data_IF_174135341739
#
_entry.id   IF_174135341739
#
_cell.length_a   1.000
_cell.length_b   1.000
_cell.length_c   1.000
_cell.angle_alpha   90.00
_cell.angle_beta   90.00
_cell.angle_gamma   90.00
#
_symmetry.space_group_name_H-M   'P 1'
#
loop_
_entity.id
_entity.type
_entity.pdbx_description
1 polymer ?
#
# COMPACT_ATOMS: atom_id res chain seq x y z
N UNK A 1 44.02 2.55 47.69
CA UNK A 1 42.81 1.46 48.68
C UNK A 1 42.10 2.66 48.90
N UNK A 2 40.92 2.74 48.09
CA UNK A 2 40.08 3.66 48.26
C UNK A 2 38.53 2.29 48.65
N UNK A 3 38.32 2.51 49.65
CA UNK A 3 36.83 1.77 50.32
C UNK A 3 35.33 2.16 49.80
N UNK A 4 35.04 1.54 48.55
CA UNK A 4 33.96 1.73 48.21
C UNK A 4 32.78 1.50 48.81
N UNK A 5 32.50 2.31 50.46
CA UNK A 5 31.29 2.00 50.77
C UNK A 5 30.49 2.18 50.03
N UNK A 6 29.52 1.23 49.58
CA UNK A 6 28.08 0.76 48.76
C UNK A 6 27.31 1.13 49.92
N UNK A 7 26.36 2.27 49.62
CA UNK A 7 25.81 2.94 50.97
C UNK A 7 24.02 1.75 50.50
N UNK A 8 23.78 1.16 50.98
CA UNK A 8 22.62 0.65 51.14
C UNK A 8 21.35 1.46 50.75
N UNK A 9 20.96 1.01 49.53
CA UNK A 9 19.29 1.90 49.53
C UNK A 9 18.51 1.78 50.13
N UNK A 10 17.99 2.56 50.84
CA UNK A 10 16.42 2.50 52.09
C UNK A 10 15.92 1.69 50.92
N UNK A 11 15.01 0.51 51.66
CA UNK A 11 14.09 -0.10 51.09
C UNK A 11 12.49 0.66 51.48
N UNK A 12 12.27 1.01 50.13
CA UNK A 12 10.91 2.35 49.87
C UNK A 12 10.11 1.42 50.56
N UNK A 13 9.30 1.78 50.85
CA UNK A 13 7.18 1.43 51.10
C UNK A 13 6.92 0.87 49.79
N UNK A 14 6.15 -0.59 49.96
CA UNK A 14 5.42 -0.48 48.34
C UNK A 14 4.34 0.41 47.83
N UNK A 15 3.71 0.86 48.71
CA UNK A 15 3.09 2.01 47.90
C UNK A 15 3.63 3.66 47.90
N UNK A 16 4.94 4.04 48.87
CA UNK A 16 5.33 4.63 48.13
C UNK A 16 6.27 4.49 46.72
N UNK A 17 6.46 3.39 46.21
CA UNK A 17 6.76 2.93 44.94
C UNK A 17 6.19 2.86 43.81
N UNK A 18 4.88 2.23 43.86
CA UNK A 18 2.98 2.43 43.19
C UNK A 18 3.23 4.21 43.17
N UNK A 19 3.13 4.62 44.28
CA UNK A 19 3.19 6.11 43.46
C UNK A 19 3.97 7.17 42.90
N UNK A 20 5.46 6.66 43.16
CA UNK A 20 6.41 7.36 42.18
C UNK A 20 6.34 6.90 41.04
N UNK A 21 5.81 5.42 40.70
CA UNK A 21 5.68 5.02 39.16
C UNK A 21 4.78 5.38 38.42
N UNK A 22 3.31 5.74 39.57
CA UNK A 22 1.99 6.30 39.02
C UNK A 22 2.93 7.87 38.46
N UNK A 23 3.75 8.49 39.23
CA UNK A 23 3.91 9.93 38.75
C UNK A 23 5.13 9.70 37.66
N UNK A 24 5.56 8.54 37.74
CA UNK A 24 6.62 8.51 35.89
C UNK A 24 5.38 8.50 35.45
N UNK A 25 4.76 7.44 35.02
CA UNK A 25 3.62 7.31 34.04
C UNK A 25 2.66 8.53 33.63
N UNK A 26 2.35 9.44 34.41
CA UNK A 26 1.31 10.76 34.44
C UNK A 26 2.34 11.45 33.94
N UNK A 27 4.13 11.69 33.89
CA UNK A 27 5.13 12.53 33.33
C UNK A 27 5.00 12.05 32.08
N UNK A 28 5.20 10.62 31.72
CA UNK A 28 5.74 10.14 30.83
C UNK A 28 4.11 10.25 29.63
N UNK A 29 2.95 10.17 29.97
CA UNK A 29 2.09 10.20 29.16
C UNK A 29 1.69 11.92 28.53
N UNK A 30 2.29 12.60 29.76
CA UNK A 30 1.96 14.23 29.23
C UNK A 30 3.25 14.49 28.32
N UNK A 31 4.44 13.78 28.33
CA UNK A 31 5.71 14.15 27.20
C UNK A 31 5.05 13.51 26.07
N UNK A 32 4.31 12.75 25.84
CA UNK A 32 3.63 12.11 24.79
C UNK A 32 2.55 12.86 24.23
N UNK A 33 1.97 13.58 25.00
CA UNK A 33 0.91 14.31 24.91
C UNK A 33 1.27 15.67 23.97
N UNK A 34 2.48 15.98 24.59
CA UNK A 34 3.51 17.24 23.56
C UNK A 34 4.15 16.83 22.68
N UNK A 35 4.44 15.53 22.32
CA UNK A 35 5.10 15.25 21.11
C UNK A 35 4.28 15.14 20.35
N UNK A 36 2.92 14.23 20.39
CA UNK A 36 2.01 14.27 19.56
C UNK A 36 1.58 15.56 18.85
N UNK A 37 1.31 16.58 20.10
CA UNK A 37 0.64 17.99 19.63
C UNK A 37 1.84 18.92 18.46
N UNK A 38 3.24 19.20 18.99
CA UNK A 38 4.38 19.48 18.28
C UNK A 38 4.03 18.70 16.63
N UNK A 39 4.39 17.02 16.49
CA UNK A 39 3.58 16.79 15.34
C UNK A 39 2.09 17.23 15.04
N UNK A 40 1.59 17.37 15.45
CA UNK A 40 0.61 17.87 14.55
C UNK A 40 1.09 19.22 14.03
N UNK A 41 1.72 19.67 14.66
CA UNK A 41 2.07 21.67 14.29
C UNK A 41 2.76 21.49 13.33
N UNK A 42 3.28 20.69 13.48
CA UNK A 42 4.64 20.59 12.01
C UNK A 42 4.33 19.86 11.18
N UNK A 43 2.93 19.06 11.26
CA UNK A 43 2.38 18.42 9.84
C UNK A 43 1.58 19.52 9.43
N UNK A 44 0.78 20.42 9.88
CA UNK A 44 0.06 21.23 9.44
C UNK A 44 1.06 22.52 8.85
N UNK A 45 1.82 22.94 9.28
CA UNK A 45 3.22 23.86 9.02
C UNK A 45 3.63 23.23 7.69
N UNK A 46 3.94 22.00 7.43
CA UNK A 46 4.76 21.46 6.53
C UNK A 46 3.29 21.51 4.91
N UNK A 47 2.23 21.06 5.75
CA UNK A 47 0.92 21.38 4.73
C UNK A 47 0.38 22.71 4.21
N UNK A 48 0.65 23.71 5.30
CA UNK A 48 0.31 24.96 5.08
C UNK A 48 1.40 25.54 3.55
N UNK A 49 2.67 25.00 4.29
CA UNK A 49 4.22 25.41 3.21
C UNK A 49 3.25 24.49 1.49
N UNK A 50 3.12 23.56 1.39
CA UNK A 50 2.56 22.70 0.35
C UNK A 50 1.39 22.80 0.01
N UNK A 51 0.87 23.83 0.35
CA UNK A 51 -0.71 24.18 -0.72
C UNK A 51 -0.67 23.41 -2.26
N UNK A 52 -1.52 22.03 -1.69
CA UNK A 52 -1.57 21.43 -3.29
C UNK A 52 -0.14 20.79 -3.80
N UNK A 53 0.75 20.23 -2.67
CA UNK A 53 1.96 20.18 -3.39
C UNK A 53 2.60 18.48 -2.37
N UNK A 54 1.51 18.31 -1.75
CA UNK A 54 1.10 16.77 -1.14
C UNK A 54 2.35 15.63 -2.06
N UNK A 55 1.86 15.88 -3.30
CA UNK A 55 2.14 14.83 -3.99
C UNK A 55 3.13 15.65 -5.08
N UNK A 56 4.20 16.37 -4.44
CA UNK A 56 5.09 16.45 -5.38
C UNK A 56 6.59 16.19 -5.25
N UNK A 57 6.28 15.61 -3.54
CA UNK A 57 7.56 14.17 -3.72
C UNK A 57 6.99 13.56 -4.52
N UNK A 58 5.94 12.78 -5.29
CA UNK A 58 5.69 11.59 -6.30
C UNK A 58 5.85 12.75 -8.00
N UNK A 59 6.64 13.34 -7.92
CA UNK A 59 7.06 14.24 -9.20
C UNK A 59 8.06 13.09 -9.82
N UNK A 60 8.07 12.63 -11.05
CA UNK A 60 9.33 11.57 -11.59
C UNK A 60 10.51 12.40 -10.91
N UNK A 61 11.00 13.43 -11.31
CA UNK A 61 12.38 14.19 -10.62
C UNK A 61 12.33 13.96 -9.16
N UNK A 62 11.78 14.33 -8.22
CA UNK A 62 12.09 13.37 -7.01
C UNK A 62 12.15 12.37 -6.33
N UNK A 63 11.84 11.35 -7.22
CA UNK A 63 11.82 9.67 -7.46
C UNK A 63 13.02 9.53 -7.89
N UNK A 64 12.99 10.10 -8.85
CA UNK A 64 14.68 9.60 -9.67
C UNK A 64 15.94 10.19 -8.89
N UNK A 65 15.96 11.08 -7.93
CA UNK A 65 16.80 11.93 -6.80
C UNK A 65 16.89 10.91 -5.81
N UNK A 66 16.12 10.39 -4.94
CA UNK A 66 15.70 9.22 -4.52
C UNK A 66 16.46 8.33 -4.33
N UNK A 67 16.18 7.50 -5.53
CA UNK A 67 16.61 6.21 -6.24
C UNK A 67 18.30 6.63 -6.62
N UNK A 68 19.01 7.49 -7.14
CA UNK A 68 20.16 7.79 -7.10
C UNK A 68 20.48 7.87 -5.79
N UNK A 69 20.34 8.06 -4.76
CA UNK A 69 20.30 8.85 -3.47
C UNK A 69 20.91 7.17 -3.20
N UNK A 70 19.90 6.18 -3.06
CA UNK A 70 19.66 5.21 -2.57
C UNK A 70 20.98 4.03 -3.41
N UNK A 71 20.91 4.83 -4.36
CA UNK A 71 22.25 4.04 -5.48
C UNK A 71 23.39 4.61 -4.98
N UNK A 72 23.64 5.08 -4.42
CA UNK A 72 24.84 6.04 -3.82
C UNK A 72 25.17 5.19 -2.52
N UNK A 73 24.21 5.22 -1.65
CA UNK A 73 24.73 4.42 -0.72
C UNK A 73 24.76 3.27 -0.62
N UNK A 74 23.94 2.62 -1.60
CA UNK A 74 24.68 0.86 -1.59
C UNK A 74 26.04 1.01 -2.41
N UNK A 75 26.69 2.07 -3.04
CA UNK A 75 28.19 2.10 -3.26
C UNK A 75 28.82 2.68 -2.09
N UNK A 76 28.46 3.16 -1.34
CA UNK A 76 29.09 3.45 0.24
C UNK A 76 29.39 1.98 1.24
N UNK A 77 28.30 1.39 1.01
CA UNK A 77 28.01 0.36 1.88
C UNK A 77 29.01 -1.12 1.30
N UNK A 78 28.79 -0.87 -0.13
CA UNK A 78 29.37 -1.87 -0.97
C UNK A 78 30.94 -1.92 -0.80
N UNK A 79 31.80 -1.37 -0.21
CA UNK A 79 33.16 -1.43 0.18
C UNK A 79 33.48 -3.21 0.43
N UNK A 80 34.05 -3.89 -0.26
CA UNK A 80 34.61 -5.36 -0.38
C UNK A 80 35.78 -5.09 1.25
N UNK A 81 35.28 -5.75 2.13
CA UNK A 81 36.42 -6.10 3.00
C UNK A 81 37.05 -7.05 2.60
N UNK A 82 38.17 -6.71 2.21
CA UNK A 82 39.67 -7.59 0.81
C UNK A 82 39.77 -9.25 2.16
N UNK A 83 38.95 -9.95 2.35
CA UNK A 83 39.23 -11.35 2.36
C UNK A 83 40.19 -11.48 1.12
N UNK A 84 41.54 -12.26 1.14
CA UNK A 84 41.87 -12.53 -0.14
C UNK A 84 41.34 -14.06 -0.47
N UNK A 85 41.41 -14.89 -1.61
CA UNK A 85 42.08 -15.74 -1.55
C UNK A 85 41.22 -16.48 -2.47
N UNK A 86 41.52 -17.15 -3.80
CA UNK A 86 41.29 -18.00 -4.51
C UNK A 86 40.43 -18.13 -5.84
N UNK A 87 40.99 -18.16 -7.02
CA UNK A 87 39.59 -17.51 -8.15
C UNK A 87 39.15 -18.89 -8.68
N UNK A 88 38.19 -18.92 -9.12
CA UNK A 88 36.99 -19.89 -9.60
C UNK A 88 36.96 -19.33 -11.00
N UNK A 89 37.50 -19.91 -12.02
CA UNK A 89 36.75 -19.57 -13.72
C UNK A 89 35.00 -19.71 -13.38
N UNK A 90 34.31 -19.19 -13.63
CA UNK A 90 32.88 -19.26 -13.90
C UNK A 90 32.77 -19.24 -15.23
N UNK A 91 32.50 -20.77 -16.00
CA UNK A 91 32.17 -20.56 -17.48
C UNK A 91 30.80 -19.82 -17.98
N UNK A 92 30.76 -18.96 -19.17
CA UNK A 92 29.77 -18.54 -19.93
C UNK A 92 28.76 -20.03 -20.11
N UNK A 93 27.50 -19.87 -19.83
CA UNK A 93 26.74 -20.69 -20.33
C UNK A 93 25.33 -19.91 -21.31
N UNK A 94 25.84 -20.66 -22.38
CA UNK A 94 24.76 -20.16 -23.84
C UNK A 94 23.25 -20.82 -23.18
N UNK A 95 22.44 -19.62 -23.60
CA UNK A 95 20.83 -20.15 -23.58
C UNK A 95 20.43 -20.13 -24.64
N UNK A 96 19.99 -21.65 -25.32
CA UNK A 96 18.94 -21.62 -26.13
C UNK A 96 17.43 -20.89 -26.22
N UNK A 97 17.37 -20.80 -27.59
CA UNK A 97 16.27 -21.12 -27.83
C UNK A 97 15.18 -20.89 -27.65
N UNK A 98 14.03 -19.80 -28.44
CA UNK A 98 12.56 -19.58 -27.74
C UNK A 98 11.62 -20.67 -28.95
N UNK A 99 10.87 -20.85 -28.39
CA UNK A 99 10.01 -22.06 -29.18
C UNK A 99 8.36 -21.10 -29.49
N UNK A 100 7.48 -20.97 -30.69
CA UNK A 100 6.33 -19.97 -31.07
C UNK A 100 5.20 -20.88 -30.10
N UNK A 101 4.61 -20.45 -29.23
CA UNK A 101 3.15 -20.89 -28.70
C UNK A 101 1.91 -20.79 -29.93
N UNK A 102 1.48 -21.79 -29.72
CA UNK A 102 0.14 -21.37 -30.44
C UNK A 102 -0.86 -21.01 -30.16
N UNK A 103 -1.42 -20.46 -31.27
CA UNK A 103 -2.97 -19.84 -31.37
C UNK A 103 -3.95 -20.72 -30.31
N UNK A 104 -4.77 -19.91 -29.68
CA UNK A 104 -5.75 -20.89 -29.29
C UNK A 104 -6.84 -19.58 -29.56
N UNK A 105 -7.77 -20.22 -30.65
CA UNK A 105 -9.33 -19.16 -30.85
C UNK A 105 -10.40 -19.60 -29.59
N UNK A 106 -10.28 -19.20 -28.86
CA UNK A 106 -11.35 -18.83 -27.50
C UNK A 106 -12.64 -17.61 -28.03
N UNK A 107 -13.98 -18.42 -28.82
CA UNK A 107 -14.44 -17.60 -28.74
C UNK A 107 -15.38 -17.49 -27.64
N UNK A 108 -15.38 -16.79 -26.79
CA UNK A 108 -16.22 -16.69 -25.46
C UNK A 108 -17.39 -15.43 -25.91
N UNK A 109 -18.38 -15.23 -26.64
CA UNK A 109 -19.29 -13.99 -26.54
C UNK A 109 -19.15 -13.71 -25.44
N UNK A 110 -19.15 -12.34 -24.78
CA UNK A 110 -19.33 -11.93 -23.98
C UNK A 110 -20.74 -11.14 -24.32
N UNK A 111 -21.73 -11.29 -23.06
CA UNK A 111 -23.25 -10.45 -23.10
C UNK A 111 -23.34 -8.93 -23.44
N UNK A 112 -23.64 -8.12 -24.41
CA UNK A 112 -23.73 -7.22 -24.64
C UNK A 112 -24.31 -6.64 -23.64
N UNK A 113 -23.25 -5.28 -23.16
CA UNK A 113 -23.29 -4.52 -22.05
C UNK A 113 -24.50 -3.47 -22.51
N UNK A 114 -25.58 -3.71 -21.46
CA UNK A 114 -26.82 -2.57 -21.87
C UNK A 114 -26.50 -1.17 -21.60
N UNK A 115 -26.27 -0.52 -22.64
CA UNK A 115 -26.49 0.78 -23.07
C UNK A 115 -26.90 1.39 -21.68
N UNK A 116 -26.63 1.40 -20.19
CA UNK A 116 -26.85 2.04 -19.51
C UNK A 116 -26.89 3.72 -19.73
N UNK A 117 -27.82 4.14 -20.45
CA UNK A 117 -28.64 5.52 -20.72
C UNK A 117 -28.24 6.14 -19.11
N UNK A 118 -27.67 7.23 -19.55
CA UNK A 118 -27.03 8.13 -18.42
C UNK A 118 -28.24 9.11 -18.16
N UNK A 119 -29.05 8.58 -17.09
CA UNK A 119 -29.94 8.96 -16.41
C UNK A 119 -29.12 10.39 -15.42
N UNK A 120 -29.14 11.11 -15.83
CA UNK A 120 -28.50 12.35 -15.13
C UNK A 120 -29.65 12.87 -14.16
N UNK A 121 -29.08 12.08 -12.90
CA UNK A 121 -29.77 12.32 -11.96
C UNK A 121 -28.38 13.43 -11.00
N UNK A 122 -28.91 14.27 -10.78
CA UNK A 122 -28.37 15.39 -10.03
C UNK A 122 -28.14 14.65 -8.84
N UNK A 123 -26.69 14.17 -8.11
CA UNK A 123 -26.53 13.59 -7.31
C UNK A 123 -26.12 14.29 -6.35
N UNK A 124 -27.54 14.79 -5.85
CA UNK A 124 -27.32 15.85 -4.70
C UNK A 124 -26.45 15.53 -3.53
N UNK A 125 -25.42 16.42 -3.87
CA UNK A 125 -24.05 16.27 -2.75
C UNK A 125 -24.90 16.85 -1.34
N UNK A 126 -25.79 17.28 -1.16
CA UNK A 126 -26.02 17.65 0.28
C UNK A 126 -26.94 16.47 1.23
N UNK A 127 -27.33 15.28 -0.01
CA UNK A 127 -28.32 14.29 0.63
C UNK A 127 -27.04 12.90 1.27
N UNK A 128 -25.88 12.90 0.32
CA UNK A 128 -24.95 12.18 0.73
C UNK A 128 -24.01 12.45 1.99
N UNK A 129 -23.88 14.09 1.74
CA UNK A 129 -23.70 14.51 3.71
C UNK A 129 -24.55 14.40 4.57
N UNK A 130 -25.49 14.68 4.57
CA UNK A 130 -26.70 14.04 5.55
C UNK A 130 -26.73 12.78 6.13
N UNK A 131 -26.78 11.32 4.94
CA UNK A 131 -26.49 10.20 5.77
C UNK A 131 -25.46 9.96 6.04
N UNK A 132 -23.95 10.66 5.65
CA UNK A 132 -23.08 10.30 6.49
C UNK A 132 -23.17 10.86 7.96
N UNK A 133 -23.14 12.24 8.35
CA UNK A 133 -23.46 12.88 9.28
C UNK A 133 -24.22 12.02 10.35
N UNK A 134 -26.27 11.12 9.36
CA UNK A 134 -26.97 10.25 10.44
C UNK A 134 -26.16 9.03 11.28
N UNK A 135 -25.27 8.14 10.03
CA UNK A 135 -25.16 7.23 9.88
C UNK A 135 -23.93 7.34 11.38
N UNK A 136 -23.02 8.36 11.15
CA UNK A 136 -22.23 9.19 12.43
C UNK A 136 -22.91 8.64 13.68
N UNK A 137 -23.74 9.48 13.54
CA UNK A 137 -24.69 10.19 14.91
C UNK A 137 -25.70 8.66 15.44
N UNK A 138 -25.83 7.76 14.56
CA UNK A 138 -26.72 6.46 15.36
C UNK A 138 -25.85 5.63 15.75
N UNK A 139 -24.24 6.11 15.33
CA UNK A 139 -23.30 5.09 16.11
C UNK A 139 -22.51 5.80 17.05
N UNK A 140 -22.37 6.95 17.37
CA UNK A 140 -22.35 7.60 18.31
C UNK A 140 -23.27 6.70 19.90
N UNK A 141 -24.93 6.91 19.29
CA UNK A 141 -25.95 6.49 19.97
C UNK A 141 -26.03 5.25 20.28
N UNK A 142 -25.59 4.37 19.40
CA UNK A 142 -25.49 2.78 19.33
C UNK A 142 -24.49 2.26 20.58
N UNK A 143 -23.01 3.30 20.54
CA UNK A 143 -21.96 3.16 20.98
C UNK A 143 -22.49 3.57 22.35
N UNK A 144 -23.25 4.47 22.59
CA UNK A 144 -23.64 5.23 24.13
C UNK A 144 -24.65 3.95 24.42
N UNK A 145 -25.52 3.12 23.86
CA UNK A 145 -26.63 2.06 23.92
C UNK A 145 -25.94 0.74 24.84
N UNK A 146 -24.82 1.03 24.27
CA UNK A 146 -23.79 -0.16 24.61
C UNK A 146 -22.88 -0.02 26.28
N UNK A 147 -22.83 1.03 26.46
CA UNK A 147 -22.24 1.92 27.31
C UNK A 147 -22.64 1.75 28.26
N UNK A 148 -24.30 1.95 28.02
CA UNK A 148 -25.33 1.84 29.19
C UNK A 148 -26.40 0.18 29.33
N UNK A 149 -25.69 -0.40 28.78
CA UNK A 149 -25.78 -1.52 29.32
C UNK A 149 -25.06 -2.25 30.34
N UNK A 150 -23.40 -1.53 30.12
CA UNK A 150 -22.55 -2.28 31.08
C UNK A 150 -22.79 -1.47 32.82
N UNK A 151 -23.70 -0.63 32.83
CA UNK A 151 -23.95 0.25 34.23
C UNK A 151 -24.76 -0.62 35.09
N UNK A 152 -24.04 -1.36 35.81
CA UNK A 152 -24.99 -1.56 36.89
C UNK A 152 -24.19 -1.38 37.93
N UNK A 153 -24.55 -0.34 38.74
CA UNK A 153 -23.84 0.25 39.52
C UNK A 153 -23.94 -0.52 41.06
N UNK A 154 -23.35 -1.39 41.33
CA UNK A 154 -22.32 -2.29 42.03
C UNK A 154 -21.31 -2.92 41.85
N UNK A 155 -20.40 -2.99 42.22
CA UNK A 155 -19.40 -4.46 42.61
C UNK A 155 -18.64 -4.55 41.41
N UNK A 156 -17.53 -4.41 40.88
CA UNK A 156 -16.87 -5.52 40.00
C UNK A 156 -16.05 -5.80 38.93
N UNK A 157 -16.74 -4.97 37.57
CA UNK A 157 -16.61 -5.18 36.52
C UNK A 157 -14.78 -4.84 35.92
N UNK A 158 -14.00 -4.80 36.70
CA UNK A 158 -12.54 -4.15 36.27
C UNK A 158 -11.59 -5.46 37.68
N UNK A 159 -12.23 -6.02 38.03
CA UNK A 159 -11.94 -7.80 38.64
C UNK A 159 -11.76 -8.79 38.29
N UNK A 160 -12.23 -8.96 36.87
CA UNK A 160 -11.82 -10.37 36.25
C UNK A 160 -10.48 -10.21 36.10
N UNK A 161 -9.69 -11.47 36.49
CA UNK A 161 -8.17 -11.79 36.52
C UNK A 161 -8.30 -11.96 35.09
N UNK A 162 -7.61 -11.22 34.06
CA UNK A 162 -7.22 -11.79 32.41
C UNK A 162 -6.60 -12.86 32.45
N UNK A 163 -7.00 -13.60 32.26
CA UNK A 163 -6.48 -14.66 32.12
C UNK A 163 -5.90 -14.85 30.52
N UNK A 164 -4.57 -14.96 30.59
CA UNK A 164 -3.97 -14.01 29.33
C UNK A 164 -3.58 -15.81 28.31
N UNK A 165 -3.75 -16.56 28.97
CA UNK A 165 -4.33 -18.39 28.31
C UNK A 165 -5.25 -18.41 27.17
N UNK A 166 -6.31 -18.00 27.91
CA UNK A 166 -7.94 -17.62 27.70
C UNK A 166 -8.21 -16.93 26.49
N UNK A 167 -7.21 -15.62 26.81
CA UNK A 167 -7.47 -14.84 25.74
C UNK A 167 -6.86 -15.13 24.69
N UNK A 168 -5.48 -15.83 24.33
CA UNK A 168 -4.77 -15.96 23.60
C UNK A 168 -5.26 -17.41 22.39
N UNK A 169 -6.33 -18.01 23.48
CA UNK A 169 -7.29 -19.11 22.77
C UNK A 169 -8.13 -18.77 21.69
N UNK A 170 -9.04 -17.77 22.66
CA UNK A 170 -9.78 -17.08 21.64
C UNK A 170 -9.56 -16.57 20.82
N UNK A 171 -8.73 -15.74 20.67
CA UNK A 171 -7.74 -15.36 19.77
C UNK A 171 -7.61 -16.13 18.43
N UNK A 172 -7.23 -16.95 18.57
CA UNK A 172 -6.17 -18.27 18.10
C UNK A 172 -7.59 -18.93 17.14
N UNK A 173 -8.32 -19.12 17.97
CA UNK A 173 -10.04 -19.72 17.56
C UNK A 173 -10.49 -18.26 16.36
N UNK A 174 -10.74 -17.53 16.79
CA UNK A 174 -10.96 -16.44 15.97
C UNK A 174 -10.56 -16.28 14.22
N UNK A 175 -8.65 -16.35 14.58
CA UNK A 175 -7.87 -16.44 13.59
C UNK A 175 -8.35 -17.88 12.89
N UNK A 176 -8.30 -19.03 13.22
CA UNK A 176 -8.43 -20.26 12.60
C UNK A 176 -10.10 -20.35 11.72
N UNK A 177 -10.97 -19.69 12.37
CA UNK A 177 -12.18 -19.33 11.83
C UNK A 177 -11.93 -18.60 10.69
N UNK A 178 -11.46 -17.43 10.42
CA UNK A 178 -11.19 -16.52 9.74
C UNK A 178 -10.96 -17.22 8.71
N UNK A 179 -9.50 -18.09 8.57
CA UNK A 179 -8.60 -18.42 7.78
C UNK A 179 -10.02 -19.58 7.28
N UNK A 180 -10.59 -20.68 7.61
CA UNK A 180 -11.42 -21.06 7.21
C UNK A 180 -12.48 -20.64 6.09
N UNK A 181 -13.23 -19.41 6.85
CA UNK A 181 -14.10 -18.96 5.98
C UNK A 181 -13.35 -17.97 4.67
N UNK A 182 -12.32 -17.96 4.85
CA UNK A 182 -11.94 -16.80 4.16
C UNK A 182 -11.42 -18.15 2.25
N UNK A 183 -11.72 -19.25 2.42
CA UNK A 183 -11.23 -20.21 1.55
C UNK A 183 -9.81 -20.58 1.65
N UNK A 184 -8.91 -19.61 2.50
CA UNK A 184 -7.85 -20.71 2.83
C UNK A 184 -7.45 -21.52 3.56
N UNK A 185 -7.26 -23.14 3.16
CA UNK A 185 -7.35 -24.01 4.06
C UNK A 185 -5.69 -23.80 4.50
N UNK A 186 -5.89 -23.90 6.11
CA UNK A 186 -4.90 -24.05 6.85
C UNK A 186 -3.65 -24.79 6.31
N UNK A 187 -3.00 -24.46 5.78
CA UNK A 187 -1.24 -25.37 5.80
C UNK A 187 -1.38 -26.70 6.46
N UNK A 188 -1.64 -27.96 6.55
CA UNK A 188 -1.18 -28.91 7.61
C UNK A 188 0.34 -28.60 8.50
N UNK A 189 0.05 -28.37 9.93
CA UNK A 189 1.42 -28.49 10.39
C UNK A 189 1.87 -29.32 10.48
N UNK A 190 2.58 -29.76 9.96
CA UNK A 190 4.03 -30.17 9.68
C UNK A 190 4.43 -30.38 11.40
N UNK A 191 4.37 -31.71 11.61
CA UNK A 191 4.93 -32.12 13.16
C UNK A 191 5.82 -32.07 13.38
N UNK A 192 6.64 -30.95 14.05
CA UNK A 192 7.88 -30.83 14.01
C UNK A 192 8.89 -31.83 15.07
N UNK A 193 8.48 -32.74 14.77
CA UNK A 193 9.50 -33.86 15.86
C UNK A 193 11.23 -33.85 15.15
N UNK A 194 11.79 -33.08 15.46
CA UNK A 194 13.05 -32.52 14.99
C UNK A 194 13.41 -32.14 16.37
N UNK A 195 14.27 -32.22 17.00
CA UNK A 195 15.23 -31.89 18.34
C UNK A 195 16.92 -32.01 17.92
N UNK A 196 17.30 -31.47 17.09
CA UNK A 196 18.76 -31.20 16.60
C UNK A 196 19.69 -30.02 15.95
N UNK A 197 20.13 -29.26 16.22
CA UNK A 197 21.10 -29.12 15.68
C UNK A 197 20.94 -27.64 14.74
N UNK A 198 21.52 -26.35 15.03
CA UNK A 198 22.29 -25.86 14.56
C UNK A 198 22.42 -25.02 13.02
N UNK A 199 21.67 -24.04 12.92
CA UNK A 199 22.59 -22.98 12.12
C UNK A 199 22.27 -21.95 10.24
N UNK A 200 21.99 -23.76 9.96
CA UNK A 200 22.36 -23.11 8.47
C UNK A 200 21.07 -23.80 7.34
N UNK A 201 20.25 -23.22 8.01
CA UNK A 201 18.80 -23.46 6.84
C UNK A 201 17.88 -22.54 7.07
N UNK A 202 17.87 -21.08 6.64
CA UNK A 202 17.32 -20.30 6.21
C UNK A 202 16.41 -20.82 4.80
N UNK A 203 15.84 -22.38 4.66
CA UNK A 203 15.29 -22.95 3.45
C UNK A 203 14.19 -22.05 3.55
N UNK A 204 14.07 -21.29 2.68
CA UNK A 204 12.84 -21.01 1.34
C UNK A 204 11.71 -21.26 1.53
N UNK A 205 11.43 -20.41 2.61
CA UNK A 205 9.87 -20.51 3.08
C UNK A 205 9.33 -20.23 2.12
N UNK A 206 8.36 -21.25 0.92
CA UNK A 206 8.36 -20.69 -0.32
C UNK A 206 7.54 -19.34 -0.54
N UNK A 207 8.23 -18.73 -1.40
CA UNK A 207 7.85 -17.78 -2.29
C UNK A 207 6.18 -18.03 -2.98
N UNK A 208 5.45 -17.60 -1.53
CA UNK A 208 4.19 -17.26 -2.34
C UNK A 208 4.12 -15.90 -2.85
N UNK A 209 4.84 -15.94 -3.82
CA UNK A 209 4.66 -14.87 -4.59
C UNK A 209 3.26 -14.14 -4.83
N UNK A 210 3.05 -13.20 -3.43
CA UNK A 210 2.09 -12.55 -3.42
C UNK A 210 1.86 -11.71 -4.78
N UNK A 211 0.57 -12.54 -5.57
CA UNK A 211 0.55 -12.35 -7.25
C UNK A 211 0.41 -10.69 -6.99
N UNK A 212 1.48 -10.00 -7.92
CA UNK A 212 1.33 -9.10 -7.48
C UNK A 212 0.03 -8.19 -8.30
N UNK A 213 -0.96 -7.48 -7.48
CA UNK A 213 -2.20 -6.62 -7.92
C UNK A 213 -1.93 -5.41 -8.62
N UNK A 214 -2.18 -5.39 -9.89
CA UNK A 214 -2.32 -4.09 -10.68
C UNK A 214 -4.05 -3.61 -10.84
N UNK A 215 -3.65 -2.70 -11.02
CA UNK A 215 -5.15 -1.71 -11.64
C UNK A 215 -5.07 -1.52 -13.13
N UNK A 216 -6.09 -2.13 -13.79
CA UNK A 216 -6.81 -1.57 -15.18
C UNK A 216 -6.35 -0.17 -15.66
N UNK A 217 -5.71 0.10 -16.39
CA UNK A 217 -5.11 1.93 -16.62
C UNK A 217 -6.51 2.82 -17.25
N UNK A 218 -7.19 1.65 -17.85
CA UNK A 218 -8.95 2.57 -18.13
C UNK A 218 -9.68 2.47 -17.09
N UNK A 219 -10.40 1.46 -16.35
CA UNK A 219 -11.73 1.30 -15.44
C UNK A 219 -10.98 1.02 -14.61
N UNK A 220 -9.71 0.95 -13.79
CA UNK A 220 -8.85 1.30 -12.55
C UNK A 220 -9.57 0.28 -11.47
N UNK A 221 -9.92 -1.39 -12.23
CA UNK A 221 -10.32 -2.71 -11.56
C UNK A 221 -9.07 -2.92 -10.99
N UNK A 222 -9.14 -3.83 -10.10
CA UNK A 222 -8.03 -4.60 -9.66
C UNK A 222 -8.17 -6.29 -10.08
N UNK A 223 -6.44 -6.21 -10.85
CA UNK A 223 -6.12 -7.71 -11.44
C UNK A 223 -5.24 -8.13 -10.94
N UNK A 224 -4.87 -9.11 -11.31
CA UNK A 224 -3.28 -9.81 -11.17
C UNK A 224 -2.54 -9.54 -12.42
N UNK A 225 -1.60 -9.09 -12.40
CA UNK A 225 -0.65 -8.41 -13.07
C UNK A 225 -0.20 -9.52 -14.01
N UNK A 226 -0.53 -11.00 -13.76
CA UNK A 226 -0.25 -11.67 -15.03
C UNK A 226 -1.12 -12.05 -15.72
N UNK A 227 -2.87 -11.64 -15.56
CA UNK A 227 -3.98 -11.51 -16.43
C UNK A 227 -3.95 -10.31 -16.88
N UNK A 228 -2.87 -9.23 -17.03
CA UNK A 228 -3.12 -7.96 -17.65
C UNK A 228 -2.82 -8.01 -18.95
N UNK A 229 -3.39 -7.19 -19.65
CA UNK A 229 -3.15 -6.73 -21.20
C UNK A 229 -2.40 -5.36 -21.17
N UNK A 230 -1.08 -6.25 -21.63
CA UNK A 230 -0.27 -4.82 -21.54
C UNK A 230 0.13 -4.47 -22.67
N UNK A 231 -0.42 -3.18 -23.21
CA UNK A 231 -0.04 -2.36 -24.39
C UNK A 231 1.72 -1.88 -24.90
N UNK A 232 2.43 -2.37 -25.33
CA UNK A 232 3.04 -2.28 -26.27
C UNK A 232 3.61 -0.57 -26.32
N UNK A 233 2.33 0.38 -26.87
CA UNK A 233 2.75 1.51 -27.28
C UNK A 233 2.81 2.53 -26.20
N UNK A 234 2.28 2.43 -24.84
CA UNK A 234 1.97 2.90 -23.63
C UNK A 234 3.11 2.34 -22.79
N UNK A 235 3.20 1.07 -22.78
CA UNK A 235 3.61 0.18 -21.47
C UNK A 235 2.69 -0.03 -20.53
N UNK A 236 1.18 0.44 -19.99
CA UNK A 236 0.56 0.51 -19.55
C UNK A 236 -0.50 -1.04 -19.53
N UNK A 237 -0.52 -1.52 -18.47
CA UNK A 237 -1.66 -2.89 -18.34
C UNK A 237 -3.12 -2.57 -18.37
N UNK A 238 -3.83 -3.21 -19.39
CA UNK A 238 -5.46 -3.25 -19.17
C UNK A 238 -6.11 -4.41 -18.64
N UNK A 239 -7.34 -4.59 -18.21
CA UNK A 239 -8.11 -6.07 -17.69
C UNK A 239 -8.12 -6.92 -19.12
N UNK A 240 -8.55 -6.15 -20.14
CA UNK A 240 -8.44 -6.82 -21.48
C UNK A 240 -7.98 -5.83 -22.96
N UNK A 241 -8.35 -6.45 -23.69
CA UNK A 241 -8.12 -5.80 -25.21
C UNK A 241 -9.07 -4.62 -25.26
N UNK A 242 -10.63 -4.78 -25.19
CA UNK A 242 -11.64 -3.54 -25.39
C UNK A 242 -11.39 -3.00 -24.13
N UNK A 243 -10.73 -2.66 -22.89
CA UNK A 243 -10.48 -1.51 -22.47
C UNK A 243 -9.40 -0.82 -22.93
N UNK A 244 -8.11 -1.26 -23.72
CA UNK A 244 -7.48 -0.76 -24.07
C UNK A 244 -7.41 -0.11 -25.47
N UNK A 245 -8.63 -0.64 -26.21
CA UNK A 245 -9.10 -0.07 -27.15
C UNK A 245 -10.17 1.37 -26.59
N UNK A 246 -10.87 0.69 -25.82
CA UNK A 246 -11.81 2.10 -25.91
C UNK A 246 -10.93 3.25 -24.68
N UNK A 247 -9.92 3.07 -23.96
CA UNK A 247 -8.85 3.90 -23.30
C UNK A 247 -8.54 4.99 -24.64
N UNK A 248 -7.95 4.40 -25.76
CA UNK A 248 -7.29 4.29 -26.99
C UNK A 248 -8.39 5.20 -27.99
N UNK A 249 -9.25 5.23 -28.09
CA UNK A 249 -10.48 5.88 -28.26
C UNK A 249 -10.83 7.64 -27.94
N UNK A 250 -11.07 7.13 -26.22
CA UNK A 250 -10.82 8.39 -25.85
C UNK A 250 -9.65 9.09 -25.68
N UNK A 251 -8.64 8.70 -25.95
CA UNK A 251 -7.60 9.42 -26.08
C UNK A 251 -6.65 9.86 -27.44
N UNK A 252 -7.79 9.72 -28.35
CA UNK A 252 -7.31 10.10 -29.60
C UNK A 252 -7.86 11.34 -29.62
N UNK A 253 -7.27 12.46 -30.31
CA UNK A 253 -6.92 13.67 -30.46
C UNK A 253 -6.99 14.05 -31.99
N UNK A 254 -8.09 14.77 -32.17
CA UNK A 254 -8.29 14.96 -34.31
C UNK A 254 -7.36 16.00 -34.61
N UNK A 255 -6.42 15.96 -35.76
CA UNK A 255 -4.91 16.77 -36.26
C UNK A 255 -5.94 18.24 -36.14
N UNK A 256 -5.46 19.20 -35.87
CA UNK A 256 -5.98 20.85 -35.78
C UNK A 256 -5.71 21.17 -37.06
N UNK A 257 -5.18 20.41 -38.15
CA UNK A 257 -4.76 20.93 -39.72
C UNK A 257 -5.92 21.26 -40.33
N UNK A 258 -6.37 22.56 -41.15
CA UNK A 258 -7.60 22.98 -41.81
C UNK A 258 -7.92 21.14 -42.54
N UNK A 259 -6.95 20.84 -43.14
CA UNK A 259 -7.54 20.05 -44.37
C UNK A 259 -7.29 18.38 -43.65
N UNK A 260 -6.63 18.43 -42.17
CA UNK A 260 -6.52 17.21 -42.14
C UNK A 260 -7.43 16.04 -41.36
N UNK A 261 -7.47 15.33 -41.60
CA UNK A 261 -8.53 14.33 -40.96
C UNK A 261 -8.28 13.31 -40.13
N UNK A 262 -7.18 12.88 -39.38
CA UNK A 262 -6.09 12.05 -38.52
C UNK A 262 -6.84 12.33 -37.39
N UNK A 263 -6.87 11.10 -36.52
CA UNK A 263 -6.62 10.86 -35.30
C UNK A 263 -5.38 11.07 -35.10
N UNK A 264 -4.71 10.82 -34.24
CA UNK A 264 -3.45 10.85 -33.66
C UNK A 264 -3.70 10.55 -31.82
N UNK A 265 -2.55 10.03 -30.95
CA UNK A 265 -2.57 9.75 -29.56
C UNK A 265 -2.05 11.25 -29.27
N UNK A 266 -2.20 12.23 -28.33
CA UNK A 266 -1.93 12.92 -27.85
C UNK A 266 -0.73 12.76 -27.28
N UNK A 267 0.43 11.98 -27.43
CA UNK A 267 1.56 11.46 -26.83
C UNK A 267 2.43 11.62 -28.39
N UNK A 268 1.75 11.25 -29.15
CA UNK A 268 2.41 11.08 -30.39
C UNK A 268 1.48 12.78 -31.38
N UNK A 269 1.06 13.32 -30.82
CA UNK A 269 0.92 14.65 -31.45
C UNK A 269 1.92 15.30 -31.48
N UNK A 270 2.30 15.94 -32.46
CA UNK A 270 3.48 17.62 -32.95
C UNK A 270 2.49 18.62 -31.70
N UNK A 271 2.93 19.34 -31.13
CA UNK A 271 2.47 20.33 -30.25
C UNK A 271 3.04 21.38 -30.52
N UNK A 272 2.15 22.37 -31.17
CA UNK A 272 2.57 23.63 -31.75
C UNK A 272 1.70 24.73 -31.24
N UNK A 273 2.19 25.72 -30.12
CA UNK A 273 1.13 26.78 -29.15
C UNK A 273 0.15 25.86 -28.42
N UNK A 274 0.51 25.02 -28.42
CA UNK A 274 -0.54 24.05 -27.23
C UNK A 274 -1.98 23.17 -28.20
N UNK A 275 -1.83 23.49 -29.34
CA UNK A 275 -2.88 22.45 -29.94
C UNK A 275 -2.13 21.74 -30.93
N UNK A 276 -2.63 20.26 -31.18
CA UNK A 276 -1.89 19.13 -31.78
C UNK A 276 -2.18 18.79 -33.01
N UNK A 277 -1.14 18.42 -33.69
CA UNK A 277 -1.13 18.47 -34.90
C UNK A 277 -0.42 16.86 -35.51
N UNK A 278 -1.03 15.95 -36.23
CA UNK A 278 -0.49 14.76 -36.50
C UNK A 278 1.05 14.82 -37.37
N UNK A 279 1.57 15.99 -37.55
CA UNK A 279 2.88 16.27 -38.17
C UNK A 279 3.19 17.58 -38.41
N UNK A 280 4.57 18.00 -38.03
CA UNK A 280 5.15 19.58 -38.13
C UNK A 280 4.38 19.77 -39.73
N UNK A 281 4.27 19.57 -40.51
CA UNK A 281 3.60 19.67 -42.19
C UNK A 281 1.90 20.56 -41.74
N UNK A 282 1.34 19.99 -40.89
CA UNK A 282 0.12 19.90 -40.46
C UNK A 282 0.06 21.33 -39.50
N UNK A 283 0.91 21.46 -39.27
CA UNK A 283 0.89 22.98 -38.27
C UNK A 283 1.15 24.20 -39.20
N UNK A 284 2.08 23.98 -39.95
CA UNK A 284 1.96 25.62 -41.23
C UNK A 284 3.04 26.51 -40.42
N UNK A 285 2.72 26.78 -41.40
CA UNK A 285 3.74 28.21 -41.19
C UNK A 285 3.48 28.76 -39.46
N UNK A 286 3.18 29.13 -38.67
CA UNK A 286 2.42 30.23 -37.70
C UNK A 286 2.26 31.63 -38.62
N UNK A 287 0.86 32.33 -38.78
CA UNK A 287 0.59 33.24 -39.45
C UNK A 287 1.33 34.45 -38.76
#
# INVERSE_FOLDING_TARGET
MMDGRRRGRPVRKPSEQLRADLLDMEHRLAFLRTKRDEARVDFEARKARNRGLIWENSRPTSIRRLAAEILQQAKTVAKPKRSGRSGAKLTTIQAPGAAPVAKRDASATCPAMATTTALAGTADEDEGHRSFQEARREWMQSSARRASMTTDPGTGALVGAFDEDESHRSFQEARNEWLRSSGRRPAPEADSGFAGDDDDAFEIVATQVAMVRASCYHCYALRHADQMHVDTLISKGFCNAACADAYHEVNRVPCAGATCRKAMYRRDAYLAEGIAFCSASCAGPAP
#
